data_IF_571838846932
#
_entry.id   IF_571838846932
#
_cell.length_a   1.000
_cell.length_b   1.000
_cell.length_c   1.000
_cell.angle_alpha   90.00
_cell.angle_beta   90.00
_cell.angle_gamma   90.00
#
_symmetry.space_group_name_H-M   'P 1'
#
loop_
_entity.id
_entity.type
_entity.pdbx_description
1 polymer ?
#
# COMPACT_ATOMS: atom_id res chain seq x y z
N UNK A 1 -12.40 28.20 -6.40
CA UNK A 1 -12.75 27.18 -6.69
C UNK A 1 -13.51 26.19 -5.41
N UNK A 2 -14.39 25.80 -4.78
CA UNK A 2 -15.45 25.01 -4.30
C UNK A 2 -14.82 24.16 -3.60
N UNK A 3 -14.60 23.53 -2.36
CA UNK A 3 -14.23 22.59 -1.83
C UNK A 3 -14.23 21.21 -2.38
N UNK A 4 -15.56 21.41 -2.93
CA UNK A 4 -16.27 19.68 -3.46
C UNK A 4 -15.59 19.63 -4.34
N UNK A 5 -15.03 20.65 -5.82
CA UNK A 5 -14.96 20.71 -7.00
C UNK A 5 -13.06 19.79 -6.92
N UNK A 6 -12.68 20.65 -5.67
CA UNK A 6 -11.04 20.00 -5.72
C UNK A 6 -10.93 18.58 -5.52
N UNK A 7 -11.67 18.30 -4.51
CA UNK A 7 -11.79 16.65 -4.28
C UNK A 7 -12.13 16.09 -5.32
N UNK A 8 -12.95 15.86 -5.93
CA UNK A 8 -13.49 14.97 -7.64
C UNK A 8 -12.36 15.55 -8.15
N UNK A 9 -11.77 16.32 -8.64
CA UNK A 9 -10.62 16.37 -9.60
C UNK A 9 -9.69 15.65 -8.91
N UNK A 10 -9.56 15.69 -7.85
CA UNK A 10 -8.34 15.45 -6.61
C UNK A 10 -8.60 13.28 -7.19
N UNK A 11 -9.64 12.90 -7.28
CA UNK A 11 -10.32 11.39 -7.44
C UNK A 11 -10.35 11.27 -8.88
N UNK A 12 -10.36 12.17 -9.83
CA UNK A 12 -10.07 11.61 -11.02
C UNK A 12 -9.11 11.44 -11.65
N UNK A 13 -7.58 12.14 -11.52
CA UNK A 13 -6.85 12.06 -11.09
C UNK A 13 -5.90 10.89 -11.37
N UNK A 14 -6.09 9.83 -10.56
CA UNK A 14 -5.56 8.29 -10.91
C UNK A 14 -6.42 8.08 -11.88
N UNK A 15 -7.53 7.95 -12.39
CA UNK A 15 -8.47 7.37 -13.63
C UNK A 15 -8.09 8.20 -14.86
N UNK A 16 -8.12 8.96 -14.83
CA UNK A 16 -7.21 10.08 -16.03
C UNK A 16 -5.75 9.41 -15.84
N UNK A 17 -4.93 9.25 -15.19
CA UNK A 17 -3.51 8.94 -15.69
C UNK A 17 -3.37 7.08 -15.90
N UNK A 18 -4.64 6.44 -15.56
CA UNK A 18 -5.10 4.89 -16.08
C UNK A 18 -5.03 4.89 -17.30
N UNK A 19 -6.17 5.64 -17.78
CA UNK A 19 -6.48 5.52 -19.24
C UNK A 19 -5.88 6.14 -20.65
N UNK A 20 -4.86 7.00 -19.58
CA UNK A 20 -4.20 7.93 -20.99
C UNK A 20 -2.94 6.63 -21.06
N UNK A 21 -2.60 6.11 -19.92
CA UNK A 21 -1.52 5.55 -19.86
C UNK A 21 -1.72 3.95 -20.55
N UNK A 22 -3.10 3.41 -20.58
CA UNK A 22 -3.53 2.02 -21.24
C UNK A 22 -3.18 2.68 -22.70
N UNK A 23 -3.86 3.91 -22.77
CA UNK A 23 -4.00 4.04 -24.29
C UNK A 23 -2.44 4.22 -25.22
N UNK A 24 -1.38 4.65 -24.55
CA UNK A 24 0.08 4.28 -24.93
C UNK A 24 0.89 3.04 -24.70
N UNK A 25 0.00 2.07 -24.64
CA UNK A 25 0.57 0.68 -23.69
C UNK A 25 1.46 0.89 -22.95
N UNK A 26 1.35 1.52 -21.95
CA UNK A 26 1.94 1.46 -20.44
C UNK A 26 1.54 1.00 -19.53
N UNK A 27 1.87 0.31 -18.04
CA UNK A 27 0.86 -0.05 -16.96
C UNK A 27 -0.16 1.47 -16.91
N UNK A 28 -1.56 0.77 -17.11
CA UNK A 28 -2.41 2.41 -16.00
C UNK A 28 -2.41 2.01 -14.58
N UNK A 29 -1.94 1.02 -14.23
CA UNK A 29 -2.26 0.81 -12.76
C UNK A 29 -0.56 1.04 -11.83
N UNK A 30 0.22 1.30 -12.81
CA UNK A 30 1.75 2.09 -12.46
C UNK A 30 1.42 3.90 -12.46
N UNK A 31 0.83 3.97 -13.51
CA UNK A 31 0.49 5.00 -13.92
C UNK A 31 -0.12 5.92 -13.02
N UNK A 32 -1.25 5.48 -12.41
CA UNK A 32 -2.14 5.98 -11.47
C UNK A 32 -1.73 6.25 -9.91
N UNK A 33 -0.69 4.85 -9.66
CA UNK A 33 0.09 5.08 -8.39
C UNK A 33 0.95 5.77 -8.29
N UNK A 34 1.90 6.54 -9.61
CA UNK A 34 3.05 7.11 -9.90
C UNK A 34 2.24 8.65 -9.79
N UNK A 35 1.28 8.60 -10.14
CA UNK A 35 0.25 10.05 -10.16
C UNK A 35 -0.06 10.79 -8.19
N UNK A 36 -0.68 9.52 -7.62
CA UNK A 36 -1.10 9.25 -6.08
C UNK A 36 0.11 9.89 -5.23
N UNK A 37 1.56 9.02 -5.64
CA UNK A 37 2.65 9.53 -5.09
C UNK A 37 3.17 11.08 -5.12
N UNK A 38 2.69 11.18 -6.26
CA UNK A 38 3.40 12.41 -6.85
C UNK A 38 2.34 13.47 -6.14
N UNK A 39 1.02 13.31 -6.07
CA UNK A 39 0.07 14.41 -5.40
C UNK A 39 0.60 14.30 -4.03
N UNK A 40 0.75 13.60 -3.31
CA UNK A 40 0.89 13.26 -1.68
C UNK A 40 2.61 14.21 -1.35
N UNK A 41 3.47 13.56 -2.60
CA UNK A 41 4.60 14.65 -2.18
C UNK A 41 5.02 15.68 -2.47
N UNK A 42 4.20 16.13 -3.61
CA UNK A 42 4.01 17.58 -3.99
C UNK A 42 3.92 18.52 -3.18
N UNK A 43 3.44 18.12 -1.92
CA UNK A 43 2.65 19.37 -0.93
C UNK A 43 1.20 20.16 -1.19
N UNK A 44 0.88 19.48 -2.42
CA UNK A 44 -0.53 20.54 -2.48
C UNK A 44 -1.57 20.21 -1.79
N UNK A 45 -1.59 19.40 -0.66
CA UNK A 45 -2.33 18.55 0.03
C UNK A 45 -2.06 19.71 1.09
N UNK A 46 -0.65 19.89 1.77
CA UNK A 46 -0.24 20.61 3.00
C UNK A 46 -0.51 21.92 2.95
N UNK A 47 -0.95 22.68 1.83
CA UNK A 47 -1.36 24.05 1.57
C UNK A 47 -2.71 24.15 1.60
N UNK A 48 -3.33 22.92 1.62
CA UNK A 48 -4.93 23.05 1.33
C UNK A 48 -5.12 22.86 3.03
N UNK A 49 -6.40 24.11 3.08
CA UNK A 49 -7.24 23.98 4.75
C UNK A 49 -7.67 22.58 5.50
N UNK A 50 -7.15 22.98 6.93
CA UNK A 50 -6.89 21.45 7.69
C UNK A 50 -8.35 20.24 7.31
N UNK A 51 -9.60 21.18 7.39
CA UNK A 51 -10.58 20.88 7.04
C UNK A 51 -11.49 19.90 5.66
N UNK A 52 -10.54 20.12 4.73
CA UNK A 52 -10.47 19.83 3.50
C UNK A 52 -9.72 18.41 3.25
N UNK A 53 -8.60 18.42 3.55
CA UNK A 53 -7.69 17.14 3.74
C UNK A 53 -8.26 15.62 4.64
N UNK A 54 -8.81 16.35 5.82
CA UNK A 54 -9.78 15.97 6.73
C UNK A 54 -10.68 14.79 6.02
N UNK A 55 -11.64 16.12 5.42
CA UNK A 55 -12.68 15.12 4.63
C UNK A 55 -12.44 15.05 3.58
N UNK A 56 -11.56 15.05 2.58
CA UNK A 56 -10.60 14.28 1.12
C UNK A 56 -10.12 12.83 2.54
N UNK A 57 -9.42 12.66 2.72
CA UNK A 57 -9.01 11.71 3.60
C UNK A 57 -10.40 10.55 3.76
N UNK A 58 -10.86 10.89 4.70
CA UNK A 58 -12.27 10.40 5.23
C UNK A 58 -12.92 9.77 4.26
N UNK A 59 -13.44 10.62 3.08
CA UNK A 59 -13.77 10.17 1.30
C UNK A 59 -12.83 8.81 1.21
N UNK A 60 -11.54 8.68 0.80
CA UNK A 60 -11.00 8.13 0.19
C UNK A 60 -11.11 6.88 1.32
N UNK A 61 -10.89 7.26 2.32
CA UNK A 61 -10.82 5.61 3.57
C UNK A 61 -12.16 4.80 3.15
N UNK A 62 -12.90 5.73 3.03
CA UNK A 62 -14.53 4.80 2.44
C UNK A 62 -14.90 4.57 1.66
N UNK A 63 -14.10 5.17 0.47
CA UNK A 63 -13.97 4.51 -0.74
C UNK A 63 -13.48 3.13 -0.80
N UNK A 64 -11.91 3.17 0.02
CA UNK A 64 -11.23 1.89 -0.25
C UNK A 64 -11.77 0.81 0.72
N UNK A 65 -12.54 1.46 1.82
CA UNK A 65 -13.57 0.14 3.11
C UNK A 65 -14.16 -0.11 1.89
N UNK A 66 -15.37 0.26 1.06
CA UNK A 66 -16.32 0.00 -0.06
C UNK A 66 -15.55 -1.02 -0.81
N UNK A 67 -14.42 -0.72 -1.42
CA UNK A 67 -13.77 -1.41 -2.98
C UNK A 67 -13.23 -2.80 -1.86
N UNK A 68 -12.58 -2.55 -0.92
CA UNK A 68 -11.98 -3.53 -0.58
C UNK A 68 -12.77 -4.73 0.34
N UNK A 69 -13.79 -4.04 0.63
CA UNK A 69 -15.52 -5.21 1.11
C UNK A 69 -15.96 -5.77 -0.18
N UNK A 70 -16.32 -4.77 -1.25
CA UNK A 70 -16.94 -5.37 -2.17
C UNK A 70 -16.11 -6.49 -2.93
N UNK A 71 -14.56 -6.67 -2.85
CA UNK A 71 -13.54 -7.47 -3.44
C UNK A 71 -13.77 -9.30 -2.68
N UNK A 72 -13.90 -8.83 -1.28
CA UNK A 72 -13.70 -9.84 -0.38
C UNK A 72 -15.25 -10.28 0.00
N UNK A 73 -16.43 -9.82 -0.21
CA UNK A 73 -17.32 -10.24 -0.49
C UNK A 73 -17.92 -11.23 -2.08
N UNK A 74 -17.07 -10.55 -3.03
CA UNK A 74 -16.99 -11.24 -3.97
C UNK A 74 -15.75 -12.67 -3.96
N UNK A 75 -14.89 -12.65 -3.50
CA UNK A 75 -14.73 -13.84 -2.71
C UNK A 75 -14.91 -14.82 -1.75
N UNK A 76 -15.68 -14.27 -0.81
CA UNK A 76 -16.26 -15.36 -0.17
C UNK A 76 -17.55 -15.75 -1.14
N UNK A 77 -17.91 -15.33 -1.67
CA UNK A 77 -19.13 -15.79 -2.93
C UNK A 77 -18.64 -16.63 -3.85
N UNK A 78 -17.47 -16.68 -4.41
CA UNK A 78 -16.99 -17.50 -5.28
C UNK A 78 -16.28 -18.80 -4.48
N UNK A 79 -16.33 -18.39 -3.11
CA UNK A 79 -15.41 -19.86 -2.80
C UNK A 79 -16.12 -21.19 -2.52
N UNK A 80 -17.70 -21.58 -2.42
CA UNK A 80 -18.25 -22.57 -2.83
C UNK A 80 -18.17 -23.26 -3.97
N UNK A 81 -18.24 -22.46 -5.17
CA UNK A 81 -17.48 -23.32 -6.43
C UNK A 81 -16.19 -23.13 -6.86
N UNK A 82 -15.65 -22.81 -5.67
CA UNK A 82 -13.58 -23.15 -6.10
C UNK A 82 -13.67 -24.10 -5.22
N UNK A 83 -14.46 -24.21 -4.03
CA UNK A 83 -14.43 -25.91 -3.30
C UNK A 83 -15.09 -26.81 -4.06
N UNK A 84 -15.68 -26.80 -5.34
CA UNK A 84 -16.73 -27.85 -4.90
C UNK A 84 -15.91 -28.41 -6.84
N UNK A 85 -15.02 -27.21 -7.46
CA UNK A 85 -14.74 -27.84 -8.54
C UNK A 85 -13.11 -28.11 -7.89
N UNK A 86 -12.36 -28.17 -6.87
CA UNK A 86 -11.27 -28.34 -6.67
C UNK A 86 -11.22 -29.95 -5.48
N UNK A 87 -12.75 -30.18 -5.43
CA UNK A 87 -13.26 -31.50 -4.81
C UNK A 87 -13.39 -32.14 -5.87
N UNK A 88 -14.28 -32.14 -6.68
CA UNK A 88 -14.22 -32.61 -8.25
C UNK A 88 -12.94 -33.37 -8.87
N UNK A 89 -11.71 -32.30 -8.89
CA UNK A 89 -10.51 -32.45 -9.16
C UNK A 89 -9.49 -33.50 -8.35
N UNK A 90 -10.20 -33.28 -7.03
CA UNK A 90 -9.33 -34.61 -6.05
C UNK A 90 -9.98 -35.45 -6.19
N UNK A 91 -11.07 -35.46 -6.44
CA UNK A 91 -11.57 -36.87 -6.86
C UNK A 91 -11.51 -37.99 -7.95
N UNK A 92 -10.91 -37.50 -9.00
CA UNK A 92 -10.45 -37.56 -10.01
C UNK A 92 -9.16 -38.29 -9.94
N UNK A 93 -8.49 -38.21 -9.03
CA UNK A 93 -6.52 -38.55 -8.88
C UNK A 93 -7.02 -39.89 -7.74
N UNK A 94 -6.41 -40.54 -8.10
CA UNK A 94 -6.67 -41.50 -6.62
C UNK A 94 -5.87 -41.52 -5.36
N UNK A 95 -4.31 -40.87 -5.56
CA UNK A 95 -3.01 -40.46 -5.43
C UNK A 95 -3.10 -39.16 -4.32
N UNK A 96 -4.14 -38.37 -4.63
CA UNK A 96 -4.38 -36.95 -4.01
C UNK A 96 -5.06 -37.03 -2.93
N UNK A 97 -4.73 -37.34 -1.59
CA UNK A 97 -5.47 -37.18 -0.25
C UNK A 97 -5.39 -35.42 0.03
N UNK A 98 -6.59 -35.32 0.16
CA UNK A 98 -7.35 -33.80 0.37
C UNK A 98 -6.36 -33.14 1.59
N UNK A 99 -5.36 -33.84 2.47
CA UNK A 99 -4.59 -32.79 3.01
C UNK A 99 -3.42 -32.41 2.53
N UNK A 100 -3.04 -32.73 1.10
CA UNK A 100 -1.71 -32.43 -0.03
C UNK A 100 -1.98 -30.94 -0.25
N UNK A 101 -3.58 -30.59 -0.67
CA UNK A 101 -4.35 -29.31 -0.62
C UNK A 101 -3.87 -28.15 0.56
N UNK A 102 -4.01 -28.46 1.67
CA UNK A 102 -3.64 -27.98 2.30
C UNK A 102 -2.24 -27.27 2.77
N UNK A 103 -1.65 -28.30 3.08
CA UNK A 103 0.02 -28.39 2.80
C UNK A 103 0.68 -27.30 1.92
N UNK A 104 -0.15 -27.28 0.46
CA UNK A 104 0.49 -26.40 -0.24
C UNK A 104 0.50 -24.71 -0.22
N UNK A 105 -1.38 -24.94 0.37
CA UNK A 105 -1.42 -23.26 0.93
C UNK A 105 -0.15 -22.87 2.05
N UNK A 106 -0.42 -23.98 2.40
CA UNK A 106 0.73 -23.65 3.76
C UNK A 106 1.99 -23.47 3.42
N UNK A 107 2.35 -24.31 2.53
CA UNK A 107 3.40 -24.18 1.96
C UNK A 107 3.61 -22.76 0.92
N UNK A 108 2.82 -22.27 0.43
CA UNK A 108 2.91 -21.14 -0.66
C UNK A 108 2.69 -19.99 0.34
N UNK A 109 1.94 -20.02 1.65
CA UNK A 109 2.28 -19.11 2.28
C UNK A 109 3.30 -18.55 2.74
N UNK A 110 4.08 -19.63 3.43
CA UNK A 110 5.04 -19.77 4.08
C UNK A 110 6.43 -19.62 3.42
N UNK A 111 6.58 -19.66 1.98
CA UNK A 111 7.31 -19.62 0.81
C UNK A 111 6.90 -17.64 0.84
N UNK A 112 5.73 -17.64 0.19
CA UNK A 112 5.41 -15.85 0.14
C UNK A 112 5.61 -14.95 1.17
N UNK A 113 5.95 -15.32 2.81
CA UNK A 113 6.03 -15.15 3.92
C UNK A 113 7.60 -14.91 4.08
N UNK A 114 8.57 -15.98 3.58
CA UNK A 114 10.00 -15.88 3.79
C UNK A 114 10.36 -14.77 2.73
N UNK A 115 10.25 -14.86 1.32
CA UNK A 115 10.03 -13.74 0.26
C UNK A 115 10.09 -12.71 0.56
N UNK A 116 8.63 -12.11 1.04
CA UNK A 116 8.72 -11.05 2.44
C UNK A 116 9.82 -10.52 3.09
N UNK A 117 9.92 -11.26 4.08
CA UNK A 117 10.79 -11.23 5.24
C UNK A 117 11.77 -11.28 4.78
N UNK A 118 12.65 -11.56 3.75
CA UNK A 118 14.22 -12.19 3.19
C UNK A 118 14.03 -10.53 2.32
N UNK A 119 13.00 -10.19 1.64
CA UNK A 119 13.16 -8.53 0.95
C UNK A 119 13.41 -7.79 1.78
N UNK A 120 12.53 -7.69 2.92
CA UNK A 120 12.69 -6.70 3.52
C UNK A 120 14.12 -6.08 4.66
N UNK A 121 14.31 -7.76 4.80
CA UNK A 121 15.91 -7.87 5.53
C UNK A 121 16.86 -7.37 4.90
N UNK A 122 16.67 -8.12 3.28
CA UNK A 122 18.14 -7.26 2.20
C UNK A 122 17.66 -5.69 2.21
N UNK A 123 16.60 -5.18 2.04
CA UNK A 123 16.37 -3.76 1.90
C UNK A 123 17.01 -2.78 3.15
N UNK A 124 16.84 -3.49 4.63
CA UNK A 124 17.65 -2.88 5.62
C UNK A 124 19.11 -2.89 5.38
N UNK A 125 19.64 -4.02 5.12
CA UNK A 125 21.30 -4.32 4.87
C UNK A 125 21.71 -4.03 3.95
N UNK A 126 20.96 -3.38 3.16
CA UNK A 126 21.58 -2.38 1.71
C UNK A 126 21.38 -1.13 2.07
N UNK A 127 20.50 -0.58 2.91
CA UNK A 127 20.29 0.44 3.33
C UNK A 127 21.76 1.37 4.59
N UNK A 128 21.83 0.16 5.16
CA UNK A 128 22.71 0.15 6.41
C UNK A 128 24.02 0.43 5.03
N UNK A 129 23.89 -0.35 4.66
CA UNK A 129 25.88 -0.39 3.52
C UNK A 129 25.57 0.42 2.62
N UNK A 130 24.59 0.83 2.07
CA UNK A 130 24.89 1.95 0.18
C UNK A 130 24.63 3.21 1.22
N UNK A 131 23.65 3.07 1.56
CA UNK A 131 22.60 4.39 1.80
C UNK A 131 23.31 5.23 3.05
N UNK A 132 24.73 5.75 3.47
CA UNK A 132 25.47 6.07 4.86
C UNK A 132 24.90 7.55 5.06
N UNK A 133 24.20 8.36 4.09
CA UNK A 133 24.59 10.04 4.12
C UNK A 133 22.57 9.86 4.40
N UNK A 134 21.81 9.09 3.56
CA UNK A 134 20.47 9.20 3.34
C UNK A 134 19.70 7.62 4.51
N UNK A 135 19.97 7.41 5.16
CA UNK A 135 19.44 5.98 5.49
C UNK A 135 17.94 5.75 4.86
N UNK A 136 17.49 4.80 4.83
CA UNK A 136 16.37 4.71 4.40
C UNK A 136 15.22 4.75 6.13
N UNK A 137 13.60 4.88 6.03
CA UNK A 137 13.15 5.40 7.56
C UNK A 137 13.23 3.66 8.15
N UNK A 138 13.59 2.40 7.12
CA UNK A 138 13.55 1.28 7.42
C UNK A 138 14.74 0.47 8.14
N UNK A 139 15.27 1.45 7.79
CA UNK A 139 17.13 0.90 8.42
C UNK A 139 17.46 0.86 9.76
N UNK A 140 16.59 1.75 10.30
CA UNK A 140 16.76 1.32 12.25
C UNK A 140 15.38 0.41 12.78
N UNK A 141 14.72 -0.24 11.68
CA UNK A 141 13.89 -1.21 12.30
C UNK A 141 14.59 -2.06 12.88
N UNK A 142 14.32 -2.55 14.44
CA UNK A 142 14.13 -3.80 14.52
C UNK A 142 13.93 -4.91 14.05
N UNK A 143 14.31 -6.47 14.09
CA UNK A 143 14.36 -7.74 13.29
C UNK A 143 12.82 -7.94 14.23
N UNK A 144 12.09 -7.56 15.01
CA UNK A 144 11.18 -7.98 15.67
C UNK A 144 9.93 -6.59 14.93
N UNK A 145 10.54 -5.44 14.31
CA UNK A 145 9.51 -5.04 13.58
C UNK A 145 9.49 -4.93 12.07
N UNK A 146 10.86 -5.71 11.60
CA UNK A 146 10.33 -6.40 10.32
C UNK A 146 9.73 -7.58 10.52
N UNK A 147 9.20 -8.53 11.41
CA UNK A 147 8.67 -9.49 11.52
C UNK A 147 7.11 -8.83 11.45
N UNK A 148 6.60 -7.87 12.11
CA UNK A 148 5.66 -7.44 12.05
C UNK A 148 4.77 -6.45 10.95
N UNK A 149 6.15 -5.99 10.30
CA UNK A 149 5.53 -5.48 8.72
C UNK A 149 5.56 -6.63 7.63
N UNK A 150 6.03 -7.69 8.11
CA UNK A 150 6.00 -8.98 6.91
C UNK A 150 4.67 -9.30 7.37
N UNK A 151 4.36 -9.25 8.79
CA UNK A 151 2.58 -9.60 9.48
C UNK A 151 1.74 -8.92 8.68
N UNK A 152 1.87 -7.46 9.16
CA UNK A 152 0.88 -6.22 8.75
C UNK A 152 0.66 -5.87 7.03
N UNK A 153 0.78 -6.63 5.96
CA UNK A 153 0.19 -6.38 4.73
C UNK A 153 -1.18 -6.41 4.58
N UNK A 154 -1.99 -5.79 4.17
CA UNK A 154 -3.22 -5.86 3.65
C UNK A 154 -3.00 -7.14 2.72
N UNK A 155 -4.28 -8.23 2.70
CA UNK A 155 -3.25 -9.37 2.07
C UNK A 155 -5.28 -9.47 1.35
N UNK A 156 -4.97 -9.83 -0.06
CA UNK A 156 -6.61 -10.07 -0.40
C UNK A 156 -6.98 -9.16 -2.00
N UNK A 157 -6.80 -7.77 -2.06
CA UNK A 157 -7.43 -7.19 -3.57
C UNK A 157 -6.53 -7.63 -4.35
N UNK A 158 -5.56 -7.17 -4.73
CA UNK A 158 -4.36 -6.92 -5.47
C UNK A 158 -4.30 -8.62 -5.90
N UNK A 159 -3.80 -9.57 -4.91
CA UNK A 159 -3.85 -10.81 -5.53
C UNK A 159 -5.08 -11.28 -6.14
N UNK A 160 -6.19 -11.52 -6.05
CA UNK A 160 -7.33 -11.28 -6.60
C UNK A 160 -7.99 -10.76 -7.61
N UNK A 161 -7.67 -9.36 -7.70
CA UNK A 161 -7.70 -8.80 -8.94
C UNK A 161 -7.17 -9.68 -9.92
N UNK A 162 -5.55 -9.85 -9.49
CA UNK A 162 -4.90 -10.53 -10.60
C UNK A 162 -5.17 -11.58 -11.00
N UNK A 163 -5.79 -12.66 -10.11
CA UNK A 163 -6.08 -14.18 -10.27
C UNK A 163 -7.43 -13.71 -11.01
N UNK A 164 -8.39 -13.10 -11.06
CA UNK A 164 -9.43 -12.95 -11.27
C UNK A 164 -9.48 -12.75 -13.07
N UNK A 165 -8.20 -11.32 -13.87
CA UNK A 165 -7.99 -11.07 -14.39
C UNK A 165 -7.09 -12.00 -15.74
N UNK A 166 -6.93 -13.32 -14.99
CA UNK A 166 -7.06 -14.41 -15.85
C UNK A 166 -8.08 -15.05 -17.19
N UNK A 167 -8.04 -14.82 -18.05
CA UNK A 167 -9.02 -14.89 -19.36
C UNK A 167 -9.60 -16.30 -19.08
N UNK A 168 -10.66 -16.29 -19.17
CA UNK A 168 -11.34 -17.66 -18.96
C UNK A 168 -10.98 -18.44 -20.47
N UNK A 169 -10.79 -18.26 -21.52
CA UNK A 169 -10.37 -18.85 -22.94
C UNK A 169 -9.12 -18.30 -23.54
N UNK A 170 -8.43 -19.04 -23.87
CA UNK A 170 -7.28 -19.00 -24.69
C UNK A 170 -7.44 -18.39 -26.00
N UNK A 171 -6.74 -18.01 -26.88
CA UNK A 171 -7.00 -17.57 -28.19
C UNK A 171 -7.41 -18.11 -29.30
N UNK A 172 -7.39 -19.64 -28.50
CA UNK A 172 -7.74 -20.61 -29.58
C UNK A 172 -9.22 -20.77 -29.30
N UNK A 173 -9.83 -20.42 -28.22
CA UNK A 173 -10.80 -20.66 -27.76
C UNK A 173 -11.30 -22.18 -26.95
N UNK A 174 -10.31 -22.49 -26.63
CA UNK A 174 -10.27 -23.64 -25.54
C UNK A 174 -9.83 -22.83 -24.02
N UNK A 175 -10.64 -23.88 -23.15
CA UNK A 175 -10.57 -22.90 -21.55
C UNK A 175 -9.22 -23.14 -20.96
N UNK A 176 -8.88 -21.73 -20.25
CA UNK A 176 -7.76 -21.77 -19.92
C UNK A 176 -7.41 -22.45 -18.85
N UNK A 177 -6.15 -23.66 -19.18
CA UNK A 177 -6.27 -24.90 -17.89
C UNK A 177 -5.63 -24.38 -16.85
N UNK A 178 -6.43 -25.15 -15.50
CA UNK A 178 -5.91 -24.80 -14.53
C UNK A 178 -6.13 -23.87 -13.40
N UNK A 179 -7.13 -22.61 -14.44
CA UNK A 179 -7.49 -21.64 -14.00
C UNK A 179 -8.19 -21.66 -12.43
N UNK A 180 -9.36 -22.40 -12.25
CA UNK A 180 -9.59 -22.74 -10.86
C UNK A 180 -8.52 -22.86 -9.60
N UNK A 181 -7.83 -24.27 -10.07
CA UNK A 181 -6.47 -24.68 -9.10
C UNK A 181 -6.24 -23.21 -8.90
N UNK A 182 -5.71 -22.33 -9.62
CA UNK A 182 -4.38 -21.04 -8.90
C UNK A 182 -6.02 -20.08 -8.90
N UNK A 183 -7.35 -20.20 -8.89
CA UNK A 183 -8.19 -19.57 -8.16
C UNK A 183 -8.20 -19.96 -6.30
N UNK A 184 -8.26 -21.22 -6.73
CA UNK A 184 -8.11 -22.22 -5.23
C UNK A 184 -7.55 -21.65 -4.43
N UNK A 185 -5.87 -21.63 -5.12
CA UNK A 185 -4.56 -21.37 -4.05
C UNK A 185 -4.68 -20.09 -3.78
N UNK A 186 -4.90 -19.27 -4.35
CA UNK A 186 -5.21 -17.73 -4.46
C UNK A 186 -5.88 -17.19 -3.33
N UNK A 187 -7.36 -17.78 -3.14
CA UNK A 187 -8.10 -17.84 -2.31
C UNK A 187 -7.96 -18.35 -1.21
N UNK A 188 -7.26 -19.58 -0.93
CA UNK A 188 -6.72 -20.80 -0.01
C UNK A 188 -5.41 -19.39 0.94
N UNK A 189 -4.63 -19.12 0.23
CA UNK A 189 -3.33 -18.52 0.51
C UNK A 189 -4.15 -17.21 1.04
N UNK A 190 -5.00 -16.64 0.61
CA UNK A 190 -5.54 -14.97 0.94
C UNK A 190 -6.26 -15.31 2.40
N UNK A 191 -7.06 -16.34 2.41
CA UNK A 191 -8.12 -16.68 4.13
C UNK A 191 -6.88 -17.09 5.08
N UNK A 192 -5.83 -18.04 4.46
CA UNK A 192 -4.98 -18.42 5.41
C UNK A 192 -3.97 -17.03 6.25
N UNK A 193 -3.66 -16.27 4.91
CA UNK A 193 -2.52 -15.13 5.06
C UNK A 193 -3.66 -13.94 6.54
N UNK A 194 -5.19 -14.15 5.94
CA UNK A 194 -5.96 -13.24 6.93
C UNK A 194 -6.11 -13.88 8.34
N UNK A 195 -6.10 -15.36 8.51
CA UNK A 195 -6.33 -15.51 9.78
C UNK A 195 -5.19 -15.79 10.41
N UNK A 196 -4.17 -15.75 9.88
CA UNK A 196 -2.63 -15.72 10.75
C UNK A 196 -2.34 -14.36 10.83
N UNK A 197 -2.48 -13.37 9.84
CA UNK A 197 -2.48 -11.89 10.68
C UNK A 197 -3.26 -11.55 11.41
N UNK A 198 -4.49 -12.04 11.97
CA UNK A 198 -5.36 -11.76 12.92
C UNK A 198 -4.73 -12.39 13.94
N UNK A 199 -4.15 -13.09 14.13
CA UNK A 199 -3.91 -13.85 15.54
C UNK A 199 -2.40 -13.56 15.52
N UNK A 200 -1.86 -13.44 15.11
CA UNK A 200 -0.55 -12.92 14.64
C UNK A 200 0.05 -12.13 15.23
N UNK A 201 -0.73 -10.72 14.74
CA UNK A 201 -0.42 -9.72 14.97
C UNK A 201 -0.96 -8.81 16.43
N UNK A 202 -1.74 -8.96 17.31
CA UNK A 202 -1.62 -8.65 18.37
C UNK A 202 -0.72 -9.59 19.10
N UNK A 203 -0.23 -10.42 18.81
CA UNK A 203 0.75 -11.56 19.81
C UNK A 203 1.83 -10.85 19.19
N UNK A 204 2.45 -10.57 18.27
CA UNK A 204 3.77 -9.59 18.02
C UNK A 204 3.69 -8.54 18.49
N UNK A 205 2.68 -7.66 19.15
CA UNK A 205 2.17 -6.34 19.05
C UNK A 205 2.08 -5.92 20.72
N UNK A 206 1.91 -6.70 21.48
CA UNK A 206 1.22 -7.30 22.70
C UNK A 206 2.48 -6.81 23.80
N UNK A 207 4.11 -6.43 22.97
CA UNK A 207 4.89 -6.18 23.78
C UNK A 207 6.07 -4.77 23.24
N UNK A 208 5.40 -4.24 21.96
CA UNK A 208 6.41 -3.13 21.37
C UNK A 208 5.55 -1.69 22.30
N UNK A 209 7.20 -0.93 22.87
CA UNK A 209 6.52 0.10 23.19
C UNK A 209 7.19 1.18 22.13
N UNK A 210 7.15 0.82 20.73
CA UNK A 210 8.37 1.23 19.76
C UNK A 210 7.69 2.22 18.67
N UNK A 211 6.31 2.19 18.91
CA UNK A 211 5.54 3.53 18.18
C UNK A 211 6.03 4.79 18.21
N UNK A 212 6.18 4.90 19.51
CA UNK A 212 6.52 6.42 19.83
C UNK A 212 8.18 6.83 19.43
N UNK A 213 9.31 6.48 19.46
CA UNK A 213 10.49 6.78 18.86
C UNK A 213 10.48 7.68 17.44
N UNK A 214 10.44 6.97 16.50
CA UNK A 214 10.23 6.99 15.05
C UNK A 214 9.66 7.95 14.54
N UNK A 215 8.01 7.85 15.35
CA UNK A 215 7.45 8.99 15.21
C UNK A 215 7.51 10.74 15.79
N UNK A 216 8.20 10.53 16.86
CA UNK A 216 8.80 11.58 18.03
C UNK A 216 9.87 12.43 16.80
N UNK A 217 10.88 11.23 16.35
CA UNK A 217 11.89 11.76 15.16
C UNK A 217 11.40 12.83 13.91
N UNK A 218 10.04 11.92 13.67
CA UNK A 218 9.81 12.47 12.04
C UNK A 218 8.90 13.69 12.53
N UNK A 219 7.75 13.96 13.67
CA UNK A 219 7.44 14.60 13.83
C UNK A 219 8.21 16.19 14.55
N UNK A 220 9.68 15.87 15.12
CA UNK A 220 10.48 17.00 15.38
C UNK A 220 11.36 16.95 14.04
N UNK A 221 11.26 16.36 13.50
CA UNK A 221 11.89 17.04 12.07
C UNK A 221 11.22 17.65 11.02
N UNK A 222 9.64 17.36 11.10
CA UNK A 222 8.54 18.24 10.29
C UNK A 222 8.73 19.77 10.96
N UNK A 223 8.60 19.42 12.58
CA UNK A 223 8.61 21.02 13.36
C UNK A 223 10.19 21.96 13.00
N UNK A 224 10.87 21.58 12.96
CA UNK A 224 12.16 21.66 12.76
C UNK A 224 11.99 22.14 11.62
N UNK A 225 12.10 21.60 10.49
CA UNK A 225 11.56 22.04 8.93
C UNK A 225 10.82 23.48 8.99
N UNK A 226 9.42 22.96 9.70
CA UNK A 226 8.50 24.55 9.59
C UNK A 226 8.72 25.83 10.24
N UNK A 227 9.81 25.28 11.54
CA UNK A 227 10.58 26.70 11.94
C UNK A 227 11.42 26.89 11.56
N UNK A 228 11.83 26.69 10.92
CA UNK A 228 13.07 26.94 9.83
C UNK A 228 12.47 28.00 8.76
N UNK A 229 11.64 27.26 8.01
CA UNK A 229 10.84 28.02 6.98
C UNK A 229 10.37 29.55 7.85
N UNK A 230 9.20 29.44 8.62
CA UNK A 230 8.88 30.31 9.18
C UNK A 230 10.17 31.72 9.76
N UNK A 231 11.27 30.86 10.22
CA UNK A 231 12.44 31.74 10.50
C UNK A 231 12.93 32.82 9.43
N UNK A 232 12.93 31.61 7.95
CA UNK A 232 14.34 32.53 6.95
C UNK A 232 12.70 33.47 6.16
N UNK A 233 11.34 33.70 6.56
CA UNK A 233 10.43 34.26 6.38
C UNK A 233 10.02 35.22 7.15
N UNK A 234 10.88 35.22 8.42
CA UNK A 234 10.92 36.41 9.32
C UNK A 234 12.31 37.29 9.06
N UNK A 235 12.89 36.42 9.06
CA UNK A 235 14.35 37.38 9.02
C UNK A 235 14.36 38.11 7.06
N UNK A 236 14.04 37.57 6.14
CA UNK A 236 13.81 38.55 5.11
C UNK A 236 12.53 39.61 5.33
N UNK A 237 11.31 39.53 6.22
CA UNK A 237 10.81 40.55 6.23
C UNK A 237 11.33 41.85 7.23
N UNK A 238 11.68 41.46 8.31
CA UNK A 238 13.07 42.38 9.17
C UNK A 238 14.34 43.34 7.78
N UNK A 239 14.69 42.49 6.93
CA UNK A 239 15.73 43.20 5.99
C UNK A 239 15.17 43.83 5.22
N UNK A 240 13.37 43.77 4.78
CA UNK A 240 12.94 44.98 4.08
C UNK A 240 12.71 46.11 5.11
N UNK A 241 12.25 45.84 6.08
CA UNK A 241 11.70 46.73 6.83
C UNK A 241 13.19 47.94 7.37
N UNK A 242 14.58 47.19 7.81
CA UNK A 242 15.75 47.56 7.56
C UNK A 242 16.04 48.86 6.56
N UNK A 243 15.83 47.69 5.29
CA UNK A 243 15.74 48.79 4.46
C UNK A 243 14.92 49.56 4.04
N UNK A 244 14.21 49.87 4.27
CA UNK A 244 12.89 50.96 4.22
C UNK A 244 13.18 52.03 5.49
N UNK A 245 13.50 51.51 6.24
CA UNK A 245 13.96 52.71 7.45
C UNK A 245 15.28 53.71 7.07
N UNK A 246 16.09 52.79 6.72
CA UNK A 246 17.34 53.58 5.95
C UNK A 246 16.99 54.03 4.80
N UNK A 247 16.21 54.18 3.67
CA UNK A 247 15.49 55.21 2.75
C UNK A 247 15.02 56.24 3.30
N UNK A 248 14.06 55.90 4.67
CA UNK A 248 13.35 57.14 4.87
C UNK A 248 14.17 57.87 5.66
N UNK A 249 15.34 57.49 6.11
CA UNK A 249 16.52 58.55 7.10
C UNK A 249 17.47 59.10 5.99
N UNK A 250 17.30 59.24 4.63
CA UNK A 250 18.34 59.72 3.50
C UNK A 250 17.56 60.77 2.84
N UNK A 251 16.24 60.99 3.09
CA UNK A 251 15.55 62.14 2.00
C UNK A 251 14.84 63.36 3.16
#
# INVERSE_FOLDING_TARGET
MNPRRKIVLLFLLPFASYLIAEHIGVSGILAAVAAGMTITRSGVMRRAPLAMRLRANSTWAMLEFVFNGMVFLLLGLQLPGILESSLAAAEADPNVETWMLFTDIVLIYAALMLVRFGWLWTMKKFSLRFLKKKPMEFASWTSREILIASFAGVRGAITLAGVLSIPLLLPDGSGFPARYELVFLAAGVILFSLFVGVIMLPLLLQHLEVADHAQQLKEERIARAATAEVAIVAIQKMEERLAADTEEKHR
#
